data_IF_915136350636
#
_entry.id   IF_915136350636
#
_cell.length_a   1.000
_cell.length_b   1.000
_cell.length_c   1.000
_cell.angle_alpha   90.00
_cell.angle_beta   90.00
_cell.angle_gamma   90.00
#
_symmetry.space_group_name_H-M   'P 1'
#
loop_
_entity.id
_entity.type
_entity.pdbx_description
1 polymer ?
#
# COMPACT_ATOMS: atom_id res chain seq x y z
N UNK A 1 -23.91 -21.97 12.54
CA UNK A 1 -23.85 -22.35 10.95
C UNK A 1 -22.66 -22.79 11.25
N UNK A 2 -21.65 -24.28 10.94
CA UNK A 2 -20.59 -24.64 11.25
C UNK A 2 -20.17 -23.99 10.26
N UNK A 3 -18.62 -23.88 10.66
CA UNK A 3 -17.31 -23.05 9.53
C UNK A 3 -16.53 -24.72 8.85
N UNK A 4 -16.38 -24.17 7.86
CA UNK A 4 -15.58 -25.35 6.63
C UNK A 4 -14.02 -25.27 7.42
N UNK A 5 -13.30 -26.29 7.02
CA UNK A 5 -12.13 -26.40 7.34
C UNK A 5 -11.33 -25.20 6.65
N UNK A 6 -11.57 -24.58 5.89
CA UNK A 6 -10.66 -23.46 5.10
C UNK A 6 -11.38 -22.47 5.92
N UNK A 7 -12.48 -22.06 6.25
CA UNK A 7 -12.93 -20.87 7.07
C UNK A 7 -12.16 -21.05 8.36
N UNK A 8 -12.13 -21.99 8.90
CA UNK A 8 -11.10 -21.87 10.42
C UNK A 8 -10.11 -21.25 10.07
N UNK A 9 -9.15 -21.99 9.13
CA UNK A 9 -7.68 -21.68 8.63
C UNK A 9 -7.73 -20.15 8.41
N UNK A 10 -8.92 -19.22 7.82
CA UNK A 10 -8.60 -17.60 7.45
C UNK A 10 -9.01 -16.94 8.76
N UNK A 11 -10.03 -17.75 9.63
CA UNK A 11 -9.68 -17.04 10.58
C UNK A 11 -8.79 -17.29 11.86
N UNK A 12 -7.95 -18.54 11.83
CA UNK A 12 -6.48 -18.64 12.39
C UNK A 12 -6.11 -17.36 12.31
N UNK A 13 -5.22 -17.42 10.49
CA UNK A 13 -4.76 -16.21 10.31
C UNK A 13 -5.29 -14.45 10.73
N UNK A 14 -6.64 -14.73 10.74
CA UNK A 14 -7.30 -13.28 11.23
C UNK A 14 -6.63 -12.80 12.67
N UNK A 15 -6.63 -14.31 13.51
CA UNK A 15 -6.19 -14.00 14.87
C UNK A 15 -4.71 -13.93 14.90
N UNK A 16 -3.85 -14.04 13.67
CA UNK A 16 -2.57 -13.91 13.89
C UNK A 16 -2.31 -12.47 13.29
N UNK A 17 -2.98 -11.45 12.72
CA UNK A 17 -3.36 -10.21 12.25
C UNK A 17 -3.58 -9.04 13.91
N UNK A 18 -4.34 -9.68 14.10
CA UNK A 18 -4.82 -9.28 15.47
C UNK A 18 -4.07 -9.25 16.54
N UNK A 19 -3.38 -9.87 16.47
CA UNK A 19 -2.53 -9.66 17.73
C UNK A 19 -0.92 -9.23 16.92
N UNK A 20 -0.67 -8.79 15.91
CA UNK A 20 0.03 -7.76 15.32
C UNK A 20 -0.40 -6.77 15.51
N UNK A 21 -1.36 -6.25 14.97
CA UNK A 21 -1.82 -5.03 14.93
C UNK A 21 -2.67 -4.41 16.11
N UNK A 22 -3.36 -5.09 17.11
CA UNK A 22 -4.26 -4.24 17.79
C UNK A 22 -3.27 -4.25 19.19
N UNK A 23 -1.93 -4.55 19.60
CA UNK A 23 -0.71 -4.16 20.26
C UNK A 23 -1.15 -2.85 20.98
N UNK A 24 -0.51 -2.01 21.72
CA UNK A 24 -0.01 -0.45 22.45
C UNK A 24 0.57 -0.23 20.61
N UNK A 25 0.67 1.07 20.24
CA UNK A 25 1.12 1.76 19.37
C UNK A 25 2.49 1.97 19.23
N UNK A 26 2.88 2.14 20.57
CA UNK A 26 4.41 2.12 20.48
C UNK A 26 4.97 1.05 20.47
N UNK A 27 4.38 -0.38 20.58
CA UNK A 27 4.63 -1.45 20.75
C UNK A 27 5.05 -2.01 19.34
N UNK A 28 6.19 -2.63 19.04
CA UNK A 28 6.19 -3.87 17.26
C UNK A 28 6.37 -4.91 17.44
N UNK A 29 5.87 -5.84 18.91
CA UNK A 29 6.48 -7.11 19.12
C UNK A 29 5.73 -7.94 17.94
N UNK A 30 6.46 -9.28 17.32
CA UNK A 30 6.05 -9.74 16.31
C UNK A 30 6.61 -9.27 14.43
N UNK A 31 6.80 -7.77 14.76
CA UNK A 31 7.49 -7.18 13.39
C UNK A 31 8.81 -7.26 13.40
N UNK A 32 9.15 -7.75 12.11
CA UNK A 32 10.85 -7.65 12.25
C UNK A 32 11.29 -5.70 11.78
N UNK A 33 11.79 -5.58 12.81
CA UNK A 33 12.52 -4.20 12.63
C UNK A 33 14.26 -3.85 11.92
N UNK A 34 13.63 -4.09 10.47
CA UNK A 34 15.72 -3.83 10.13
C UNK A 34 16.43 -2.98 10.32
N UNK A 35 17.41 -2.67 10.22
CA UNK A 35 18.44 -1.95 10.45
C UNK A 35 18.21 -0.56 9.70
N UNK A 36 17.24 -0.59 8.55
CA UNK A 36 17.11 0.26 7.52
C UNK A 36 16.00 -0.25 6.66
N UNK A 37 15.46 0.64 7.34
CA UNK A 37 13.64 0.86 6.79
C UNK A 37 13.56 1.18 5.29
N UNK A 38 14.81 0.94 4.88
CA UNK A 38 14.67 2.00 2.93
C UNK A 38 14.54 0.23 2.28
N UNK A 39 14.90 -0.83 3.23
CA UNK A 39 15.39 -2.34 2.62
C UNK A 39 13.37 -2.82 1.85
N UNK A 40 13.91 -3.80 1.58
CA UNK A 40 12.76 -4.69 0.81
C UNK A 40 11.61 -5.29 1.55
N UNK A 41 11.88 -5.42 3.36
CA UNK A 41 11.84 -5.62 3.89
C UNK A 41 11.32 -4.47 5.25
N UNK A 42 11.40 -3.44 4.84
CA UNK A 42 10.79 -2.50 5.69
C UNK A 42 9.32 -2.70 6.48
N UNK A 43 8.81 -1.73 7.31
CA UNK A 43 7.63 -1.86 8.20
C UNK A 43 6.77 -1.67 7.30
N UNK A 44 6.34 -1.07 6.31
CA UNK A 44 5.47 -0.54 5.61
C UNK A 44 4.83 -1.86 4.37
N UNK A 45 5.78 -2.69 4.28
CA UNK A 45 5.26 -4.14 3.53
C UNK A 45 4.62 -5.11 4.43
N UNK A 46 5.27 -5.35 5.74
CA UNK A 46 5.08 -6.14 7.08
C UNK A 46 3.62 -5.53 7.44
N UNK A 47 3.12 -4.32 7.24
CA UNK A 47 1.58 -3.23 7.13
C UNK A 47 0.94 -3.68 6.09
N UNK A 48 1.23 -3.57 5.15
CA UNK A 48 0.68 -3.16 3.73
C UNK A 48 -0.10 -5.08 3.72
N UNK A 49 0.74 -6.17 3.43
CA UNK A 49 0.35 -7.16 2.70
C UNK A 49 -0.29 -7.83 3.93
N UNK A 50 -0.47 -7.52 5.56
CA UNK A 50 -1.41 -8.61 6.20
C UNK A 50 -2.77 -7.72 6.38
N UNK A 51 -2.83 -5.94 5.83
CA UNK A 51 -3.86 -5.16 5.64
C UNK A 51 -4.81 -6.17 4.00
N UNK A 52 -4.03 -5.78 3.19
CA UNK A 52 -4.32 -6.98 1.87
C UNK A 52 -4.94 -8.19 2.39
N UNK A 53 -4.20 -8.96 2.78
CA UNK A 53 -4.85 -10.07 3.56
C UNK A 53 -6.12 -10.49 4.28
N UNK A 54 -6.41 -9.34 5.39
CA UNK A 54 -7.51 -9.25 6.11
C UNK A 54 -8.61 -8.58 5.28
N UNK A 55 -8.32 -8.06 4.35
CA UNK A 55 -9.66 -7.09 3.20
C UNK A 55 -9.74 -8.84 2.63
N UNK A 56 -8.99 -9.56 2.21
CA UNK A 56 -9.49 -10.87 1.09
C UNK A 56 -10.25 -11.69 2.32
N UNK A 57 -10.10 -11.86 3.31
CA UNK A 57 -10.34 -12.55 4.45
C UNK A 57 -11.93 -12.25 4.96
N UNK A 58 -12.27 -10.34 5.15
CA UNK A 58 -13.21 -10.18 4.75
C UNK A 58 -13.94 -10.63 4.16
N UNK A 59 -13.70 -9.96 2.92
CA UNK A 59 -14.28 -10.76 1.37
C UNK A 59 -14.86 -12.23 1.10
N UNK A 60 -14.27 -13.22 1.96
CA UNK A 60 -14.48 -14.33 1.89
C UNK A 60 -15.36 -14.98 2.87
N UNK A 61 -15.12 -14.32 4.48
CA UNK A 61 -16.02 -15.01 5.51
C UNK A 61 -16.36 -13.17 6.12
N UNK A 62 -17.90 -12.99 5.35
CA UNK A 62 -18.26 -11.66 6.14
C UNK A 62 -18.48 -11.52 7.45
N UNK A 63 -19.07 -12.44 8.12
CA UNK A 63 -18.83 -12.81 9.27
C UNK A 63 -17.92 -12.40 10.18
N UNK A 64 -16.59 -12.09 9.69
CA UNK A 64 -15.46 -11.35 10.09
C UNK A 64 -15.50 -9.72 9.92
N UNK A 65 -16.34 -8.85 9.29
CA UNK A 65 -15.86 -8.26 8.80
C UNK A 65 -15.88 -6.73 9.92
N UNK A 66 -16.57 -6.82 10.93
CA UNK A 66 -15.97 -5.75 11.87
C UNK A 66 -14.98 -6.09 12.53
N UNK A 67 -14.39 -6.79 13.49
CA UNK A 67 -13.03 -7.47 13.82
C UNK A 67 -11.81 -7.23 12.70
N UNK A 68 -12.36 -7.58 11.36
CA UNK A 68 -11.31 -7.26 10.27
C UNK A 68 -11.15 -5.98 9.73
N UNK A 69 -12.32 -4.67 10.17
CA UNK A 69 -11.77 -3.57 10.19
C UNK A 69 -11.17 -2.70 10.77
N UNK A 70 -11.09 -3.27 12.30
CA UNK A 70 -10.42 -3.03 13.53
C UNK A 70 -8.85 -3.18 13.12
N UNK A 71 -8.66 -4.45 12.85
CA UNK A 71 -7.56 -5.32 12.42
C UNK A 71 -6.60 -3.87 11.22
N UNK A 72 -7.35 -3.57 10.10
CA UNK A 72 -6.95 -3.14 9.10
C UNK A 72 -6.96 -1.32 9.84
N UNK A 73 -7.99 -1.00 10.49
CA UNK A 73 -7.56 0.49 10.78
C UNK A 73 -6.47 0.66 11.80
N UNK A 74 -5.91 -0.40 12.52
CA UNK A 74 -5.05 -0.58 13.26
C UNK A 74 -3.59 -0.62 12.53
N UNK A 75 -3.48 -1.18 11.37
CA UNK A 75 -1.95 -1.33 10.40
C UNK A 75 -2.01 -0.03 9.86
N UNK A 76 -3.54 0.30 9.24
CA UNK A 76 -3.36 1.53 8.79
C UNK A 76 -2.58 2.78 9.54
N UNK A 77 -3.48 2.81 10.86
CA UNK A 77 -2.81 4.30 12.09
C UNK A 77 -1.39 3.50 12.41
N UNK A 78 -0.62 2.12 12.37
CA UNK A 78 0.78 2.10 12.41
C UNK A 78 1.55 2.18 11.40
N UNK A 79 0.90 2.50 9.67
CA UNK A 79 1.49 2.46 8.82
C UNK A 79 2.13 4.40 8.65
N UNK A 80 1.30 4.88 9.83
CA UNK A 80 1.69 6.99 9.34
C UNK A 80 2.51 6.90 10.52
N UNK A 81 3.14 5.75 11.76
CA UNK A 81 4.02 6.22 12.59
C UNK A 81 5.46 6.45 12.24
N UNK A 82 5.84 7.60 12.48
CA UNK A 82 7.17 7.95 11.79
C UNK A 82 8.31 7.16 11.90
N UNK A 83 8.44 5.83 12.48
CA UNK A 83 9.24 4.79 12.01
C UNK A 83 8.91 4.45 10.73
N UNK A 84 8.11 4.06 9.92
CA UNK A 84 7.72 3.35 9.79
C UNK A 84 8.05 4.25 7.72
N UNK A 85 8.34 5.44 7.70
CA UNK A 85 8.32 6.63 6.70
C UNK A 85 9.61 7.52 6.32
N UNK A 86 9.86 7.79 8.12
CA UNK A 86 11.53 8.84 8.32
C UNK A 86 12.12 8.21 7.71
N UNK A 87 12.41 7.00 6.88
CA UNK A 87 13.45 6.73 6.00
C UNK A 87 13.53 7.57 4.81
N UNK A 88 12.69 8.05 4.18
CA UNK A 88 12.58 8.87 3.62
C UNK A 88 13.05 10.24 3.28
N UNK A 89 12.71 11.22 4.66
CA UNK A 89 13.33 12.14 5.39
C UNK A 89 14.55 11.78 5.18
N UNK A 90 15.56 11.03 5.59
CA UNK A 90 16.59 10.65 5.82
C UNK A 90 17.30 10.48 4.51
N UNK A 91 16.56 9.82 3.09
CA UNK A 91 17.43 9.52 2.28
C UNK A 91 17.01 10.89 1.19
N UNK A 92 16.36 11.54 1.45
CA UNK A 92 15.86 12.82 0.77
C UNK A 92 15.76 14.42 1.10
N UNK A 93 15.83 14.57 2.78
CA UNK A 93 15.79 15.87 3.15
C UNK A 93 14.34 16.51 3.04
N UNK A 94 13.35 15.50 2.69
CA UNK A 94 12.13 15.93 2.61
C UNK A 94 11.13 14.92 3.65
N UNK A 95 10.53 15.84 4.82
CA UNK A 95 9.50 15.16 5.68
C UNK A 95 8.45 14.96 4.67
N UNK A 96 8.08 15.39 3.74
CA UNK A 96 6.92 14.77 2.89
C UNK A 96 7.39 13.53 2.54
N UNK A 97 6.64 12.52 3.03
CA UNK A 97 6.56 10.58 2.36
C UNK A 97 5.50 10.94 1.15
N UNK A 98 4.45 11.70 0.86
CA UNK A 98 3.75 11.12 0.28
C UNK A 98 4.08 12.30 -1.27
N UNK A 99 4.12 13.36 -1.01
CA UNK A 99 4.51 14.64 -2.29
C UNK A 99 5.26 14.00 -3.77
N UNK A 100 5.94 13.37 -3.55
CA UNK A 100 7.45 12.76 -4.61
C UNK A 100 7.52 11.78 -4.36
N UNK A 101 7.47 10.36 -5.03
CA UNK A 101 8.35 9.13 -5.39
C UNK A 101 7.49 8.54 -4.19
N UNK A 102 8.63 7.68 -3.43
CA UNK A 102 8.62 7.12 -2.53
C UNK A 102 6.70 5.95 -2.20
N UNK A 103 6.74 5.51 -3.93
CA UNK A 103 5.54 4.95 -4.40
C UNK A 103 5.34 3.61 -3.49
N UNK A 104 6.44 2.85 -2.59
CA UNK A 104 6.61 1.47 -1.86
C UNK A 104 5.74 2.21 -0.66
N UNK A 105 5.95 3.20 -0.01
CA UNK A 105 4.67 4.12 1.61
C UNK A 105 3.39 4.70 0.68
N UNK A 106 3.78 5.60 -0.23
CA UNK A 106 2.29 6.22 -0.61
C UNK A 106 1.67 5.58 -1.45
N UNK A 107 2.01 4.73 -2.58
CA UNK A 107 1.02 3.66 -3.30
C UNK A 107 0.17 2.56 -2.16
N UNK A 108 1.27 2.15 -1.38
CA UNK A 108 0.72 0.90 -0.36
C UNK A 108 -0.50 1.17 0.41
N UNK A 109 -0.10 3.00 1.46
CA UNK A 109 -1.38 3.81 2.23
C UNK A 109 -2.08 4.10 1.22
N UNK A 110 -2.03 4.51 -0.07
CA UNK A 110 -3.50 5.00 -0.78
C UNK A 110 -4.54 3.60 -0.95
N UNK A 111 -3.52 2.30 -1.54
CA UNK A 111 -4.09 1.31 -1.60
C UNK A 111 -4.72 0.49 -0.05
N UNK A 112 -4.58 0.82 0.65
CA UNK A 112 -4.73 0.48 2.46
C UNK A 112 -6.12 1.34 2.78
N UNK A 113 -6.08 2.23 2.46
CA UNK A 113 -6.99 3.21 2.70
C UNK A 113 -8.50 3.02 1.52
N UNK A 114 -8.35 2.95 0.27
CA UNK A 114 -9.51 2.44 -0.48
C UNK A 114 -9.83 0.98 -0.55
N UNK A 115 -8.88 -0.14 0.55
CA UNK A 115 -9.62 -1.36 0.56
C UNK A 115 -10.37 -0.55 1.83
N UNK A 116 -9.96 -0.30 2.76
CA UNK A 116 -10.57 -0.33 4.02
C UNK A 116 -11.80 0.61 4.45
N UNK A 117 -12.35 1.76 3.11
CA UNK A 117 -13.31 2.28 2.94
C UNK A 117 -14.24 1.61 2.10
N UNK A 118 -13.91 1.29 0.90
CA UNK A 118 -14.32 0.11 0.20
C UNK A 118 -15.11 -1.11 1.44
N UNK A 119 -14.43 -1.61 2.31
CA UNK A 119 -15.25 -2.85 3.29
C UNK A 119 -15.82 -2.10 4.48
N UNK A 120 -15.41 -0.79 4.82
CA UNK A 120 -15.67 -0.27 5.83
C UNK A 120 -17.23 0.71 6.10
N UNK A 121 -17.55 1.20 4.64
CA UNK A 121 -18.10 2.22 4.50
C UNK A 121 -18.39 3.19 5.13
N UNK A 122 -17.43 3.65 5.90
CA UNK A 122 -17.10 4.53 6.87
C UNK A 122 -16.07 6.03 6.27
N UNK A 123 -16.08 7.09 7.24
CA UNK A 123 -15.54 8.23 6.73
C UNK A 123 -14.32 8.60 7.53
N UNK A 124 -13.71 7.71 8.44
CA UNK A 124 -12.52 7.94 9.13
C UNK A 124 -11.29 8.59 8.61
N UNK A 125 -10.87 7.93 7.34
CA UNK A 125 -9.63 8.80 6.19
C UNK A 125 -10.52 9.91 5.46
N UNK A 126 -11.40 9.70 5.27
CA UNK A 126 -11.99 11.46 4.54
C UNK A 126 -11.40 12.54 5.55
N UNK A 127 -10.96 12.40 6.75
CA UNK A 127 -10.56 13.81 7.28
C UNK A 127 -8.95 13.64 7.65
N UNK A 128 -8.07 14.58 7.48
CA UNK A 128 -6.85 14.58 7.32
C UNK A 128 -6.07 13.50 8.14
N UNK A 129 -4.84 12.69 8.05
CA UNK A 129 -3.74 12.00 8.59
C UNK A 129 -2.71 12.78 9.07
N UNK A 130 -2.12 12.74 9.40
CA UNK A 130 -0.86 13.70 10.09
C UNK A 130 0.06 13.05 9.74
N UNK A 131 1.39 13.51 8.75
CA UNK A 131 2.70 13.38 8.95
C UNK A 131 3.25 13.57 10.06
N UNK A 132 3.68 13.68 11.08
CA UNK A 132 4.86 14.55 11.60
C UNK A 132 6.22 13.80 12.10
N UNK A 133 7.11 14.52 11.34
CA UNK A 133 8.75 14.29 11.48
C UNK A 133 9.67 15.59 11.94
N UNK A 134 9.91 15.62 13.35
CA UNK A 134 10.79 16.74 14.20
C UNK A 134 9.88 18.02 14.18
N UNK A 135 10.06 18.90 13.94
CA UNK A 135 9.67 20.37 13.80
C UNK A 135 8.07 20.39 12.37
N UNK A 136 8.45 19.39 11.33
CA UNK A 136 7.72 19.54 10.03
C UNK A 136 6.14 18.60 10.54
N UNK A 137 5.26 18.83 9.63
CA UNK A 137 3.95 18.15 9.65
C UNK A 137 3.23 18.76 8.67
N UNK A 138 2.70 17.70 7.77
CA UNK A 138 2.14 17.69 6.71
C UNK A 138 0.69 16.55 6.62
N UNK A 139 -0.32 16.83 5.98
CA UNK A 139 -1.74 16.50 6.15
C UNK A 139 -2.08 16.16 4.92
N UNK A 140 -2.88 14.88 4.89
CA UNK A 140 -3.91 14.40 4.26
C UNK A 140 -4.62 13.76 4.06
N UNK A 141 -5.98 14.11 3.63
CA UNK A 141 -6.40 12.81 3.37
C UNK A 141 -6.78 11.69 2.67
N UNK A 142 -7.59 10.97 2.61
CA UNK A 142 -7.14 9.91 1.25
C UNK A 142 -7.34 10.31 0.01
N UNK A 143 -8.22 11.18 -0.35
CA UNK A 143 -8.54 11.85 -1.62
C UNK A 143 -6.83 12.59 -2.28
N UNK A 144 -6.59 13.39 -1.36
CA UNK A 144 -5.16 13.96 -1.57
C UNK A 144 -4.09 13.27 -1.72
N UNK A 145 -3.70 12.08 -1.00
CA UNK A 145 -2.77 11.21 -1.50
C UNK A 145 -3.47 10.33 -3.06
N UNK A 146 -4.43 10.04 -3.14
CA UNK A 146 -5.18 9.34 -4.24
C UNK A 146 -4.69 10.49 -5.48
N UNK A 147 -5.00 11.75 -5.10
CA UNK A 147 -4.68 12.74 -6.03
C UNK A 147 -3.39 13.22 -6.71
N UNK A 148 -2.26 12.94 -5.47
CA UNK A 148 -1.02 12.61 -5.39
C UNK A 148 -0.35 11.66 -6.17
N UNK A 149 -0.67 10.31 -6.29
CA UNK A 149 -0.17 9.14 -6.90
C UNK A 149 -0.90 9.64 -8.10
N UNK A 150 -2.01 10.18 -8.38
CA UNK A 150 -2.67 10.01 -10.24
C UNK A 150 -1.74 11.19 -10.79
N UNK A 151 -1.19 12.41 -10.60
CA UNK A 151 -0.82 13.44 -10.70
C UNK A 151 0.60 13.21 -10.98
N UNK A 152 1.37 12.53 -10.08
CA UNK A 152 2.78 12.08 -10.45
C UNK A 152 2.62 10.83 -11.47
N UNK A 153 1.97 9.87 -11.88
CA UNK A 153 1.83 9.51 -13.02
C UNK A 153 1.38 10.05 -14.35
N UNK A 154 0.55 10.80 -14.02
CA UNK A 154 0.22 11.70 -15.17
C UNK A 154 1.52 12.56 -15.51
N UNK A 155 1.96 12.77 -14.90
CA UNK A 155 3.67 14.05 -15.11
C UNK A 155 4.87 12.80 -15.26
N UNK A 156 4.63 12.01 -14.73
CA UNK A 156 6.06 10.78 -15.32
C UNK A 156 5.68 10.74 -16.90
N UNK A 157 6.85 10.86 -17.54
CA UNK A 157 7.07 9.66 -19.26
C UNK A 157 6.67 8.67 -18.95
N UNK A 158 6.85 7.82 -18.41
CA UNK A 158 6.49 6.54 -17.88
C UNK A 158 4.72 5.90 -17.15
N UNK A 159 4.33 6.92 -17.25
CA UNK A 159 2.87 6.76 -16.58
C UNK A 159 3.09 6.18 -15.17
N UNK A 160 4.45 5.70 -14.46
CA UNK A 160 4.52 5.08 -13.30
C UNK A 160 4.97 6.21 -12.44
N UNK A 161 4.91 5.66 -11.16
CA UNK A 161 5.55 6.83 -10.01
C UNK A 161 6.68 5.99 -9.43
N UNK A 162 7.29 6.67 -8.82
CA UNK A 162 8.90 6.47 -8.46
C UNK A 162 9.23 6.08 -7.20
N UNK A 163 10.07 5.12 -7.03
CA UNK A 163 10.08 4.81 -5.83
C UNK A 163 11.35 5.52 -5.05
N UNK A 164 12.19 5.73 -5.59
CA UNK A 164 13.12 6.71 -5.79
C UNK A 164 13.48 7.55 -7.08
N UNK A 165 13.67 9.18 -7.16
CA UNK A 165 13.44 9.79 -7.78
C UNK A 165 14.12 9.09 -9.28
N UNK A 166 13.81 8.89 -10.20
CA UNK A 166 13.96 8.56 -11.48
C UNK A 166 13.86 6.91 -11.43
N UNK A 167 13.38 6.23 -10.57
CA UNK A 167 13.66 4.65 -10.82
C UNK A 167 11.79 4.51 -10.31
N UNK A 168 11.29 3.99 -11.09
CA UNK A 168 10.21 3.33 -11.35
C UNK A 168 10.30 1.48 -11.56
N UNK A 169 9.35 0.81 -10.98
CA UNK A 169 9.03 -0.39 -10.61
C UNK A 169 7.78 -0.88 -10.96
N UNK A 170 7.68 -1.77 -11.69
CA UNK A 170 6.33 -2.90 -11.53
C UNK A 170 5.48 -2.50 -10.71
N UNK A 171 5.91 -3.89 -9.84
CA UNK A 171 5.64 -4.19 -8.58
C UNK A 171 4.99 -2.98 -7.63
N UNK A 172 5.67 -1.72 -8.00
CA UNK A 172 5.72 -0.75 -6.57
C UNK A 172 4.14 0.30 -7.27
N UNK A 173 4.34 0.85 -8.87
CA UNK A 173 3.78 1.67 -9.54
C UNK A 173 1.71 0.63 -9.25
N UNK A 174 2.28 -0.78 -9.16
CA UNK A 174 0.39 -0.93 -9.35
C UNK A 174 -0.52 -1.15 -8.11
N UNK A 175 0.43 -0.55 -6.75
CA UNK A 175 -0.73 -0.33 -5.39
C UNK A 175 -0.82 1.62 -6.35
N UNK A 176 -0.37 2.29 -7.02
CA UNK A 176 -0.69 3.48 -7.23
C UNK A 176 -2.07 2.60 -8.24
N UNK A 177 -2.27 2.08 -9.32
CA UNK A 177 -3.30 1.94 -10.25
C UNK A 177 -4.26 1.28 -9.43
N UNK A 178 -4.45 0.36 -7.77
CA UNK A 178 -5.29 0.01 -6.97
C UNK A 178 -5.74 0.97 -6.32
N UNK A 179 -4.91 2.03 -5.93
CA UNK A 179 -5.58 3.27 -5.65
C UNK A 179 -6.63 3.97 -6.40
N UNK A 180 -6.10 4.30 -7.54
CA UNK A 180 -6.38 5.21 -8.65
C UNK A 180 -8.33 4.32 -9.05
N UNK A 181 -8.07 3.03 -9.14
CA UNK A 181 -9.23 2.41 -9.15
C UNK A 181 -10.33 2.13 -8.19
N UNK A 182 -9.47 2.07 -7.16
CA UNK A 182 -10.81 2.21 -5.38
C UNK A 182 -11.41 3.61 -5.52
N UNK A 183 -10.48 4.61 -5.67
CA UNK A 183 -10.81 6.46 -5.64
C UNK A 183 -12.36 6.52 -6.26
N UNK A 184 -11.61 6.11 -7.69
CA UNK A 184 -12.96 5.77 -8.69
C UNK A 184 -14.26 4.95 -8.20
N UNK A 185 -14.45 4.14 -7.92
CA UNK A 185 -14.97 3.36 -7.64
C UNK A 185 -15.78 4.02 -6.08
N UNK A 186 -15.24 4.33 -5.29
CA UNK A 186 -15.71 5.33 -4.03
C UNK A 186 -16.29 6.81 -3.97
N UNK A 187 -15.44 7.35 -5.05
CA UNK A 187 -15.88 8.94 -4.93
C UNK A 187 -16.16 9.29 -7.06
N UNK A 188 -16.27 8.68 -7.70
CA UNK A 188 -16.49 8.81 -9.08
C UNK A 188 -15.85 9.64 -9.64
N UNK A 189 -14.69 9.97 -9.01
CA UNK A 189 -13.44 10.36 -10.11
C UNK A 189 -12.82 9.31 -11.23
N UNK A 190 -11.75 9.64 -11.93
CA UNK A 190 -11.60 8.95 -13.35
C UNK A 190 -9.99 9.24 -13.33
N UNK A 191 -9.36 8.80 -11.99
CA UNK A 191 -7.85 8.60 -11.38
C UNK A 191 -7.28 7.38 -12.68
N UNK A 192 -7.86 6.39 -12.78
CA UNK A 192 -7.53 5.40 -13.15
C UNK A 192 -8.05 5.38 -14.73
N UNK A 193 -8.07 6.42 -15.40
CA UNK A 193 -7.91 6.33 -17.05
C UNK A 193 -6.26 6.82 -17.52
N UNK A 194 -4.99 6.94 -16.45
CA UNK A 194 -4.07 6.98 -16.45
C UNK A 194 -3.21 5.25 -16.53
N UNK A 195 -3.88 4.56 -15.80
CA UNK A 195 -3.88 2.98 -15.61
C UNK A 195 -3.42 2.47 -17.17
N UNK A 196 -4.31 3.20 -17.74
CA UNK A 196 -4.23 2.12 -19.36
C UNK A 196 -3.02 2.86 -19.92
N UNK A 197 -2.68 3.66 -20.11
CA UNK A 197 -0.76 4.72 -20.28
C UNK A 197 0.18 3.94 -19.78
N UNK A 198 -0.31 3.52 -18.21
CA UNK A 198 0.92 2.68 -17.80
C UNK A 198 1.17 1.38 -18.03
N UNK A 199 -0.05 0.65 -18.67
CA UNK A 199 -0.51 -0.49 -19.21
C UNK A 199 0.40 -1.01 -20.36
N UNK A 200 -0.05 0.24 -21.10
CA UNK A 200 0.84 0.53 -22.68
C UNK A 200 2.35 0.55 -22.24
N UNK A 201 2.57 1.39 -21.71
CA UNK A 201 4.06 1.65 -21.60
C UNK A 201 4.45 0.39 -21.27
N UNK A 202 4.29 -0.17 -20.32
CA UNK A 202 4.86 -1.69 -20.14
C UNK A 202 4.90 -2.96 -21.12
N UNK A 203 3.58 -2.78 -21.74
CA UNK A 203 3.52 -3.97 -22.92
C UNK A 203 4.71 -3.80 -23.90
N UNK A 204 4.83 -2.14 -24.05
CA UNK A 204 5.80 -1.80 -25.37
C UNK A 204 7.16 -2.32 -25.04
N UNK A 205 7.64 -2.14 -23.45
CA UNK A 205 8.67 -1.48 -23.31
C UNK A 205 9.38 -2.40 -21.87
N UNK A 206 8.70 -3.08 -21.32
CA UNK A 206 8.88 -3.76 -20.10
C UNK A 206 8.16 -5.28 -20.38
N UNK A 207 7.60 -6.03 -21.13
CA UNK A 207 7.34 -7.60 -21.09
C UNK A 207 8.32 -7.90 -22.52
N UNK A 208 8.65 -8.57 -22.63
CA UNK A 208 9.08 -9.62 -24.00
C UNK A 208 8.38 -10.46 -24.22
N UNK A 209 7.66 -10.75 -25.27
CA UNK A 209 6.55 -11.70 -25.58
C UNK A 209 7.58 -13.20 -26.61
N UNK A 210 7.80 -13.94 -25.91
CA UNK A 210 8.18 -15.43 -26.30
C UNK A 210 8.15 -16.08 -25.21
N UNK A 211 9.15 -17.52 -24.84
CA UNK A 211 9.26 -18.24 -24.01
C UNK A 211 9.93 -18.03 -22.92
N UNK A 212 9.70 -17.82 -21.55
CA UNK A 212 10.13 -17.65 -20.25
C UNK A 212 11.65 -17.91 -21.04
N UNK A 213 12.67 -17.30 -21.13
CA UNK A 213 14.19 -17.77 -20.89
C UNK A 213 14.48 -18.82 -19.78
N UNK A 214 13.48 -20.20 -20.03
CA UNK A 214 14.74 -21.04 -19.40
C UNK A 214 15.36 -21.76 -20.34
N UNK A 215 16.75 -21.65 -19.58
CA UNK A 215 18.24 -21.66 -20.13
C UNK A 215 18.84 -20.99 -21.13
N UNK A 216 19.64 -20.29 -20.14
CA UNK A 216 20.67 -19.59 -20.50
C UNK A 216 21.87 -20.47 -20.91
N UNK A 217 21.99 -21.24 -21.86
CA UNK A 217 22.55 -23.04 -21.49
C UNK A 217 24.30 -22.42 -21.20
N UNK A 218 25.07 -22.96 -21.19
CA UNK A 218 26.60 -23.29 -20.84
C UNK A 218 27.56 -22.10 -21.77
N UNK A 219 28.03 -21.45 -20.72
CA UNK A 219 29.28 -20.62 -21.21
C UNK A 219 30.16 -21.73 -21.89
N UNK A 220 29.87 -21.81 -23.37
CA UNK A 220 31.69 -22.21 -24.15
C UNK A 220 32.33 -21.01 -24.44
#
# INVERSE_FOLDING_TARGET
MSWSATDRRLAAYLQTFERLALQPRDQWRGFFTPRSESMNFGLRFQLAFPCYAVAAIIKALPATRERGLDIMAALIDRMLDPIVWRYWSRATGSGDPVRLANIQYSGHLGHMLGLYKLLGGDERYDQPLLFTLDEQCVSYTYSEIAEALHAQMRANRYHGVDCEPGNTYVSCTDHALWSNVLHDRLYGTRFAAVNDQWMEFLDRRLTFRGPRSIGRGAVS
#
